data_IF_409909086956
#
_entry.id   IF_409909086956
#
_cell.length_a   1.000
_cell.length_b   1.000
_cell.length_c   1.000
_cell.angle_alpha   90.00
_cell.angle_beta   90.00
_cell.angle_gamma   90.00
#
_symmetry.space_group_name_H-M   'P 1'
#
loop_
_entity.id
_entity.type
_entity.pdbx_description
1 polymer ?
#
# COMPACT_ATOMS: atom_id res chain seq x y z
N UNK A 1 -21.27 -0.98 9.47
CA UNK A 1 -20.93 -1.71 8.05
C UNK A 1 -19.05 -2.35 8.05
N UNK A 2 -18.86 -3.42 8.42
CA UNK A 2 -17.36 -3.99 8.91
C UNK A 2 -16.15 -3.39 7.45
N UNK A 3 -15.20 -2.82 7.88
CA UNK A 3 -14.55 -2.67 6.73
C UNK A 3 -13.84 -4.18 6.14
N UNK A 4 -14.14 -4.19 5.20
CA UNK A 4 -14.11 -5.75 4.26
C UNK A 4 -12.68 -5.38 4.88
N UNK A 5 -11.90 -7.15 4.98
CA UNK A 5 -10.48 -7.24 5.03
C UNK A 5 -9.94 -7.31 3.43
N UNK A 6 -8.49 -6.65 3.59
CA UNK A 6 -7.65 -6.65 2.11
C UNK A 6 -7.95 -8.34 1.38
N UNK A 7 -7.79 -9.38 2.15
CA UNK A 7 -7.57 -10.61 2.05
C UNK A 7 -9.13 -11.05 1.28
N UNK A 8 -9.77 -10.90 1.90
CA UNK A 8 -11.51 -10.85 1.54
C UNK A 8 -11.26 -9.88 0.00
N UNK A 9 -11.41 -9.43 -0.20
CA UNK A 9 -11.35 -7.91 -1.43
C UNK A 9 -10.33 -7.90 -2.58
N UNK A 10 -9.12 -8.94 -2.15
CA UNK A 10 -8.21 -9.48 -3.16
C UNK A 10 -9.12 -11.10 -3.77
N UNK A 11 -9.78 -11.47 -3.09
CA UNK A 11 -10.79 -12.72 -3.44
C UNK A 11 -11.96 -12.46 -4.09
N UNK A 12 -12.66 -10.94 -3.78
CA UNK A 12 -13.72 -10.38 -4.34
C UNK A 12 -13.46 -10.29 -6.06
N UNK A 13 -12.13 -9.12 -6.02
CA UNK A 13 -11.58 -8.68 -6.91
C UNK A 13 -10.82 -9.86 -8.12
N UNK A 14 -10.95 -11.38 -8.02
CA UNK A 14 -10.31 -12.76 -8.31
C UNK A 14 -9.18 -12.79 -8.53
N UNK A 15 -8.45 -12.23 -7.54
CA UNK A 15 -6.52 -11.75 -7.45
C UNK A 15 -6.34 -13.10 -6.83
N UNK A 16 -6.69 -13.64 -6.07
CA UNK A 16 -6.61 -14.49 -5.43
C UNK A 16 -8.08 -15.73 -5.25
N UNK A 17 -7.68 -16.78 -4.85
CA UNK A 17 -9.02 -17.76 -4.56
C UNK A 17 -8.83 -17.93 -2.59
N UNK A 18 -9.99 -18.81 -2.54
CA UNK A 18 -10.00 -19.03 -1.04
C UNK A 18 -9.01 -19.57 -0.27
N UNK A 19 -8.11 -20.64 -1.26
CA UNK A 19 -7.71 -21.56 -0.83
C UNK A 19 -5.95 -20.60 -0.47
N UNK A 20 -5.76 -19.93 -1.06
CA UNK A 20 -4.34 -19.41 -1.06
C UNK A 20 -4.66 -18.51 -0.23
N UNK A 21 -5.74 -17.55 -0.20
CA UNK A 21 -5.93 -16.67 1.42
C UNK A 21 -5.95 -17.31 2.67
N UNK A 22 -6.70 -18.48 2.85
CA UNK A 22 -6.87 -19.69 3.65
C UNK A 22 -5.20 -19.50 4.01
N UNK A 23 -4.29 -20.17 3.80
CA UNK A 23 -2.93 -20.16 3.40
C UNK A 23 -1.40 -19.18 3.93
N UNK A 24 -2.67 -18.11 3.66
CA UNK A 24 -1.57 -17.01 3.91
C UNK A 24 -1.70 -16.18 5.19
N UNK A 25 -3.21 -16.68 5.68
CA UNK A 25 -3.48 -16.39 6.88
C UNK A 25 -3.23 -17.38 7.71
N UNK A 26 -2.92 -18.68 7.35
CA UNK A 26 -2.18 -19.79 8.41
C UNK A 26 -0.12 -19.09 8.39
N UNK A 27 0.03 -18.76 7.50
CA UNK A 27 1.29 -18.16 7.79
C UNK A 27 1.31 -17.07 8.38
N UNK A 28 0.60 -15.91 8.40
CA UNK A 28 0.44 -14.89 9.01
C UNK A 28 0.60 -15.07 10.65
N UNK A 29 -0.35 -16.34 10.79
CA UNK A 29 -0.65 -16.44 12.29
C UNK A 29 0.55 -16.75 12.69
N UNK A 30 1.69 -17.75 12.24
CA UNK A 30 3.09 -18.46 12.75
C UNK A 30 3.97 -17.25 13.03
N UNK A 31 4.14 -16.86 11.97
CA UNK A 31 5.06 -15.75 11.33
C UNK A 31 4.76 -13.95 11.69
N UNK A 32 3.06 -13.45 11.76
CA UNK A 32 2.67 -12.09 11.68
C UNK A 32 3.25 -11.92 10.80
N UNK A 33 2.78 -10.08 10.47
CA UNK A 33 2.70 -9.33 9.61
C UNK A 33 1.46 -9.00 8.42
N UNK A 34 1.97 -8.41 7.33
CA UNK A 34 1.08 -7.90 6.50
C UNK A 34 1.04 -9.44 5.73
N UNK A 35 -0.73 -9.74 5.47
CA UNK A 35 -1.17 -10.55 4.69
C UNK A 35 -1.11 -9.63 3.12
N UNK A 36 -1.00 -8.54 2.62
CA UNK A 36 -0.69 -8.51 1.39
C UNK A 36 1.29 -8.90 1.06
N UNK A 37 1.72 -9.01 2.28
CA UNK A 37 3.20 -9.08 1.70
C UNK A 37 3.52 -10.61 1.62
N UNK A 38 2.67 -11.46 2.35
CA UNK A 38 2.75 -12.78 2.78
C UNK A 38 2.38 -13.76 1.65
N UNK A 39 1.39 -13.22 0.62
CA UNK A 39 0.44 -13.14 -0.38
C UNK A 39 1.93 -13.19 -1.76
N UNK A 40 1.96 -12.02 -1.75
CA UNK A 40 3.55 -11.71 -2.49
C UNK A 40 4.54 -12.72 -2.29
N UNK A 41 5.38 -13.34 -1.36
CA UNK A 41 5.93 -14.23 -0.93
C UNK A 41 5.59 -15.58 -1.14
N UNK A 42 4.43 -15.49 -1.19
CA UNK A 42 4.04 -17.17 -1.53
C UNK A 42 3.32 -17.02 -2.90
N UNK A 43 3.63 -15.99 -3.98
CA UNK A 43 3.59 -15.92 -5.01
C UNK A 43 2.44 -16.50 -5.49
N UNK A 44 1.31 -15.70 -4.65
CA UNK A 44 0.05 -15.73 -5.42
C UNK A 44 -0.43 -14.72 -5.66
N UNK A 45 0.17 -13.73 -5.55
CA UNK A 45 -0.01 -11.99 -6.27
C UNK A 45 1.06 -11.18 -6.57
N UNK A 46 1.30 -10.75 -7.66
CA UNK A 46 2.44 -10.08 -7.73
C UNK A 46 2.36 -8.55 -6.84
N UNK A 47 3.76 -8.05 -6.84
CA UNK A 47 3.92 -7.10 -6.10
C UNK A 47 2.76 -5.71 -7.15
N UNK A 48 3.19 -5.49 -8.10
CA UNK A 48 2.18 -4.38 -9.16
C UNK A 48 0.82 -4.59 -9.18
N UNK A 49 0.49 -5.87 -9.02
CA UNK A 49 -1.41 -6.41 -8.92
C UNK A 49 -1.69 -5.71 -7.40
N UNK A 50 -0.64 -6.17 -6.83
CA UNK A 50 -1.09 -5.96 -5.06
C UNK A 50 -1.58 -4.09 -4.88
N UNK A 51 -0.05 -3.64 -5.42
CA UNK A 51 0.03 -1.94 -5.49
C UNK A 51 -1.20 -1.29 -5.81
N UNK A 52 -1.00 -1.75 -7.43
CA UNK A 52 -2.48 -1.20 -8.14
C UNK A 52 -3.78 -1.65 -7.73
N UNK A 53 -4.07 -2.64 -6.86
CA UNK A 53 -4.99 -2.80 -6.34
C UNK A 53 -5.70 -1.94 -4.97
N UNK A 54 -4.07 -1.80 -4.16
CA UNK A 54 -4.78 -0.73 -3.13
C UNK A 54 -4.66 0.01 -3.52
N UNK A 55 -3.77 1.42 -4.41
CA UNK A 55 -4.62 2.27 -5.25
C UNK A 55 -6.01 2.28 -5.75
N UNK A 56 -6.55 1.61 -6.17
CA UNK A 56 -7.61 1.57 -6.91
C UNK A 56 -8.35 2.23 -5.09
N UNK A 57 -8.22 0.88 -4.88
CA UNK A 57 -9.14 0.64 -3.35
C UNK A 57 -9.02 2.15 -2.43
N UNK A 58 -8.00 2.78 -2.07
CA UNK A 58 -7.70 3.93 -1.71
C UNK A 58 -7.73 5.42 -2.40
N UNK A 59 -8.62 5.10 -4.03
CA UNK A 59 -8.26 6.40 -4.77
C UNK A 59 -7.44 7.21 -4.70
N UNK A 60 -6.08 6.63 -4.59
CA UNK A 60 -4.71 7.37 -4.73
C UNK A 60 -3.90 6.53 -5.68
N UNK A 61 -2.90 7.47 -6.21
CA UNK A 61 -2.71 7.25 -7.14
C UNK A 61 -0.81 6.33 -6.61
N UNK A 62 -0.91 5.42 -7.45
CA UNK A 62 0.59 4.74 -7.11
C UNK A 62 1.43 5.58 -7.79
N UNK A 63 3.15 5.65 -7.10
CA UNK A 63 3.98 5.66 -8.05
C UNK A 63 5.35 5.58 -7.74
N UNK A 64 6.15 4.96 -8.88
CA UNK A 64 7.57 4.64 -8.66
C UNK A 64 8.62 6.02 -8.34
N UNK A 65 9.08 5.56 -7.25
CA UNK A 65 9.94 6.89 -6.45
C UNK A 65 10.93 6.89 -6.96
N UNK A 66 11.66 5.93 -7.89
CA UNK A 66 12.32 5.49 -8.93
C UNK A 66 12.64 6.47 -9.71
N UNK A 67 11.49 6.69 -10.43
CA UNK A 67 11.08 7.39 -11.44
C UNK A 67 10.63 8.94 -11.43
N UNK A 68 10.45 8.94 -10.11
CA UNK A 68 9.95 10.31 -9.81
C UNK A 68 11.02 11.56 -9.40
N UNK A 69 10.50 12.72 -10.43
CA UNK A 69 11.60 13.79 -9.28
C UNK A 69 11.18 14.79 -8.46
N UNK A 70 11.93 14.16 -7.04
CA UNK A 70 11.66 15.07 -6.16
C UNK A 70 11.56 16.27 -6.08
N UNK A 71 10.61 17.31 -5.79
CA UNK A 71 10.63 18.99 -5.46
C UNK A 71 11.56 19.07 -4.35
N UNK A 72 12.79 19.48 -4.13
CA UNK A 72 13.63 20.09 -3.34
C UNK A 72 12.52 20.97 -2.21
N UNK A 73 11.48 21.53 -2.66
CA UNK A 73 10.40 22.53 -1.59
C UNK A 73 9.80 21.48 -0.99
N UNK A 74 9.56 19.97 -1.06
CA UNK A 74 8.80 19.20 -0.34
C UNK A 74 9.71 18.78 0.66
N UNK A 75 11.30 18.72 0.56
CA UNK A 75 12.20 18.60 1.44
C UNK A 75 12.11 19.44 2.61
N UNK A 76 12.02 19.09 3.84
CA UNK A 76 11.70 19.55 5.32
C UNK A 76 10.40 19.66 5.87
N UNK A 77 9.03 19.82 4.69
CA UNK A 77 8.21 19.46 5.15
C UNK A 77 7.58 18.80 6.07
N UNK A 78 7.89 17.14 6.55
CA UNK A 78 7.64 16.28 7.16
C UNK A 78 9.45 16.01 7.65
N UNK A 79 9.43 16.33 8.94
CA UNK A 79 10.75 16.20 9.80
C UNK A 79 11.16 14.57 9.55
N UNK A 80 12.27 14.59 9.46
CA UNK A 80 12.79 13.09 9.28
C UNK A 80 12.60 12.36 10.43
N UNK A 81 12.13 12.13 11.41
CA UNK A 81 12.14 11.41 12.50
C UNK A 81 10.37 10.77 12.28
N UNK A 82 9.96 11.48 11.40
CA UNK A 82 8.16 11.46 11.38
C UNK A 82 8.03 11.00 9.83
N UNK A 83 9.49 11.52 9.00
CA UNK A 83 8.91 10.55 7.99
C UNK A 83 9.65 9.10 8.23
N UNK A 84 10.58 8.49 8.64
CA UNK A 84 10.80 7.69 8.98
C UNK A 84 9.81 6.78 10.08
N UNK A 85 9.46 7.18 11.05
CA UNK A 85 8.19 6.31 12.06
C UNK A 85 6.88 5.98 10.93
N UNK A 86 6.66 6.71 10.16
CA UNK A 86 5.47 6.40 8.88
C UNK A 86 6.12 5.90 7.98
N UNK A 87 7.10 5.33 7.34
CA UNK A 87 7.43 5.09 6.78
C UNK A 87 7.12 5.75 5.17
N UNK A 88 7.41 7.29 4.99
CA UNK A 88 6.63 8.21 4.51
C UNK A 88 8.05 8.98 3.79
N UNK A 89 7.90 9.56 2.55
CA UNK A 89 8.41 10.68 1.81
C UNK A 89 7.57 11.75 1.42
N UNK A 90 8.33 13.03 1.40
CA UNK A 90 7.23 14.12 1.08
C UNK A 90 8.08 14.16 -0.56
N UNK A 91 7.38 13.81 -1.72
CA UNK A 91 7.63 14.25 -3.12
C UNK A 91 7.89 15.72 -3.97
N UNK A 92 6.38 16.41 -3.63
CA UNK A 92 5.97 17.57 -4.12
C UNK A 92 4.88 18.40 -2.78
N UNK A 93 5.18 19.71 -2.71
CA UNK A 93 4.16 20.23 -2.32
C UNK A 93 3.17 20.47 -2.87
N UNK A 94 1.78 20.30 -1.89
CA UNK A 94 0.53 19.94 -2.08
C UNK A 94 -0.09 21.59 -2.32
N UNK A 95 0.00 22.68 -3.58
CA UNK A 95 -0.58 23.42 -3.59
C UNK A 95 -2.09 23.42 -2.82
N UNK A 96 -2.34 24.01 -2.27
CA UNK A 96 -3.82 24.14 -1.23
C UNK A 96 -4.28 25.24 -1.82
N UNK A 97 -4.83 25.48 -3.03
CA UNK A 97 -5.62 26.38 -3.26
C UNK A 97 -6.69 27.03 -1.82
N UNK A 98 -6.62 28.14 -0.89
CA UNK A 98 -7.55 28.49 0.07
C UNK A 98 -8.26 29.66 -1.10
N UNK A 99 -9.67 28.82 -1.16
CA UNK A 99 -10.51 30.05 -1.41
C UNK A 99 -10.49 30.82 -0.64
N UNK A 100 -10.42 31.89 -0.92
CA UNK A 100 -11.06 33.19 -0.42
C UNK A 100 -12.61 32.80 -0.60
#
# INVERSE_FOLDING_TARGET
MSRKLLGELLTEAGLINLEQLNHALKVQKEQGGKSGQILVRLGYISMDSLVEFLSKQHSTKSCDLSKEIIDERAMGLIPEKIAKRYKAVPIKPKKTHYKN
#
